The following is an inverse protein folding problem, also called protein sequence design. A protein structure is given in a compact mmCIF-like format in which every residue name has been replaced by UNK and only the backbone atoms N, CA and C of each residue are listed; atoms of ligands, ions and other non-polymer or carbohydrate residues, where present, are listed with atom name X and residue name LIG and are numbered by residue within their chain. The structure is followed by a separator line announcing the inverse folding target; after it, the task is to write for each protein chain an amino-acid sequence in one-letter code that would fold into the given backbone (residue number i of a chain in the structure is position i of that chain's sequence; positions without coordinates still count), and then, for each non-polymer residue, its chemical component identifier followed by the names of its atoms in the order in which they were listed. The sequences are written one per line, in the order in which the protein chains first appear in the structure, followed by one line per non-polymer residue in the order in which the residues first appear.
data_IF_468514606209
#
_entry.id   IF_468514606209
#
_cell.length_a   1.000
_cell.length_b   1.000
_cell.length_c   1.000
_cell.angle_alpha   90.00
_cell.angle_beta   90.00
_cell.angle_gamma   90.00
#
_symmetry.space_group_name_H-M   'P 1'
#
loop_
_entity.id
_entity.type
_entity.pdbx_description
1 polymer ?
#
# COMPACT_ATOMS: atom_id res chain seq x y z
N UNK A 1 -14.68 26.08 14.78
CA UNK A 1 -13.71 24.72 14.40
C UNK A 1 -14.29 25.12 13.07
N UNK A 2 -13.57 24.68 11.79
CA UNK A 2 -14.23 24.81 11.16
C UNK A 2 -14.23 23.35 9.74
N UNK A 3 -15.29 22.74 9.97
CA UNK A 3 -15.38 21.19 9.47
C UNK A 3 -14.77 21.16 8.09
N UNK A 4 -14.44 20.40 7.86
CA UNK A 4 -13.80 19.45 6.52
C UNK A 4 -14.70 19.28 5.88
N UNK A 5 -14.78 19.90 4.60
CA UNK A 5 -15.45 19.70 3.47
C UNK A 5 -14.80 18.86 2.50
N UNK A 6 -15.17 17.52 2.69
CA UNK A 6 -15.53 16.64 1.55
C UNK A 6 -15.24 17.27 0.29
N UNK A 7 -14.07 17.04 -0.50
CA UNK A 7 -14.27 17.48 -1.89
C UNK A 7 -14.17 16.73 -3.01
N UNK A 8 -15.28 16.20 -3.91
CA UNK A 8 -15.27 14.59 -4.72
C UNK A 8 -14.80 15.26 -5.91
N UNK A 9 -14.77 16.34 -6.34
CA UNK A 9 -14.96 17.14 -7.88
C UNK A 9 -13.84 16.76 -8.59
N UNK A 10 -12.65 16.43 -8.27
CA UNK A 10 -10.99 16.16 -8.91
C UNK A 10 -11.08 15.14 -8.93
N UNK A 11 -11.86 13.97 -8.41
CA UNK A 11 -11.61 12.28 -8.37
C UNK A 11 -11.41 12.08 -10.19
N UNK A 12 -10.06 11.54 -10.28
CA UNK A 12 -10.35 11.03 -11.40
C UNK A 12 -9.71 9.34 -11.86
N UNK A 13 -10.15 8.95 -12.83
CA UNK A 13 -10.26 7.03 -12.66
C UNK A 13 -8.90 6.41 -13.14
N UNK A 14 -8.25 7.74 -14.40
CA UNK A 14 -7.26 7.77 -14.68
C UNK A 14 -6.04 7.28 -13.53
N UNK A 15 -6.24 8.48 -12.55
CA UNK A 15 -5.12 8.92 -11.59
C UNK A 15 -5.55 7.72 -10.21
N UNK A 16 -6.61 7.16 -10.18
CA UNK A 16 -6.45 6.86 -9.26
C UNK A 16 -5.80 4.51 -9.73
N UNK A 17 -6.20 4.66 -11.47
CA UNK A 17 -6.16 3.28 -11.57
C UNK A 17 -4.09 3.17 -11.87
N UNK A 18 -3.74 4.28 -11.97
CA UNK A 18 -2.43 4.56 -11.86
C UNK A 18 -1.75 3.59 -10.21
N UNK A 19 -2.34 4.72 -9.14
CA UNK A 19 -1.86 4.31 -8.39
C UNK A 19 -1.94 2.92 -7.52
N UNK A 20 -2.89 2.53 -8.30
CA UNK A 20 -3.00 0.97 -8.18
C UNK A 20 -1.58 -0.29 -8.86
N UNK A 21 -1.46 -0.91 -7.89
CA UNK A 21 -0.54 -2.06 -8.10
C UNK A 21 -1.23 -3.29 -8.93
N UNK A 22 -0.46 -3.95 -9.88
CA UNK A 22 -1.30 -4.92 -10.35
C UNK A 22 -2.29 -5.85 -9.43
N UNK A 23 -1.97 -6.49 -8.68
CA UNK A 23 -2.89 -7.12 -8.05
C UNK A 23 -4.05 -6.91 -7.22
N UNK A 24 -3.91 -5.05 -6.98
CA UNK A 24 -4.62 -4.41 -6.25
C UNK A 24 -6.00 -4.01 -6.97
N UNK A 25 -5.57 -3.70 -8.01
CA UNK A 25 -6.99 -3.61 -9.30
C UNK A 25 -7.06 -4.88 -9.75
N UNK A 26 -6.64 -5.80 -9.47
CA UNK A 26 -7.35 -6.74 -9.80
C UNK A 26 -8.11 -7.64 -8.68
N UNK A 27 -8.02 -7.19 -8.12
CA UNK A 27 -8.78 -7.67 -6.57
C UNK A 27 -9.64 -7.07 -6.74
N UNK A 28 -10.10 -5.45 -6.55
CA UNK A 28 -10.90 -5.01 -6.76
C UNK A 28 -11.96 -5.05 -8.32
N UNK A 29 -11.57 -5.39 -9.06
CA UNK A 29 -12.30 -6.02 -10.49
C UNK A 29 -13.26 -7.40 -9.77
N UNK A 30 -12.51 -8.33 -8.96
CA UNK A 30 -13.17 -9.25 -8.80
C UNK A 30 -13.97 -8.95 -7.52
N UNK A 31 -13.80 -8.02 -6.76
CA UNK A 31 -14.79 -8.02 -5.63
C UNK A 31 -15.97 -6.97 -5.94
N UNK A 32 -15.88 -6.64 -7.23
CA UNK A 32 -17.04 -5.89 -8.27
C UNK A 32 -17.85 -7.27 -8.93
N UNK A 33 -17.67 -8.46 -8.52
CA UNK A 33 -18.41 -9.71 -9.40
C UNK A 33 -17.96 -9.93 -11.08
N UNK A 34 -16.63 -8.78 -11.64
CA UNK A 34 -16.40 -8.79 -12.81
C UNK A 34 -15.19 -10.10 -12.67
N UNK A 35 -15.23 -10.62 -14.19
CA UNK A 35 -14.29 -11.34 -14.44
C UNK A 35 -13.03 -10.38 -15.45
N UNK A 36 -11.81 -10.76 -14.82
CA UNK A 36 -10.88 -10.25 -15.29
C UNK A 36 -10.58 -10.26 -17.06
N UNK A 37 -10.17 -9.84 -17.60
CA UNK A 37 -9.53 -9.77 -19.19
C UNK A 37 -8.86 -11.05 -19.44
N UNK A 38 -9.82 -11.92 -20.17
CA UNK A 38 -8.49 -12.98 -21.03
C UNK A 38 -7.92 -12.24 -22.27
N UNK A 39 -7.37 -11.53 -22.31
CA UNK A 39 -6.65 -11.15 -23.57
C UNK A 39 -4.72 -10.97 -23.37
N UNK A 40 -4.50 -11.17 -24.38
CA UNK A 40 -3.36 -10.78 -24.02
C UNK A 40 -2.42 -9.54 -22.77
N UNK A 41 -1.17 -9.92 -22.63
CA UNK A 41 -0.20 -9.44 -21.87
C UNK A 41 -0.33 -7.79 -22.30
N UNK A 42 -0.26 -7.19 -23.53
CA UNK A 42 -0.19 -5.90 -23.73
C UNK A 42 -1.42 -5.26 -24.00
N UNK A 43 -2.67 -5.87 -23.87
CA UNK A 43 -3.83 -4.93 -23.72
C UNK A 43 -4.33 -5.06 -22.50
N UNK A 44 -4.34 -6.21 -21.96
CA UNK A 44 -4.54 -6.54 -20.26
C UNK A 44 -5.12 -5.28 -19.49
N UNK A 45 -3.55 -4.11 -19.35
CA UNK A 45 -3.64 -3.12 -18.67
C UNK A 45 -4.98 -2.33 -18.80
N UNK A 46 -4.99 -2.44 -20.46
CA UNK A 46 -5.89 -1.34 -20.83
C UNK A 46 -7.39 -1.50 -20.74
N UNK A 47 -7.75 -3.11 -20.92
CA UNK A 47 -9.02 -3.95 -20.47
C UNK A 47 -9.23 -3.54 -19.33
N UNK A 48 -8.56 -3.93 -18.41
CA UNK A 48 -8.53 -3.56 -17.18
C UNK A 48 -8.81 -2.12 -16.43
N UNK A 49 -8.80 -1.15 -17.03
CA UNK A 49 -8.85 -0.01 -17.01
C UNK A 49 -9.94 0.39 -17.57
N UNK A 50 -10.48 0.25 -18.55
CA UNK A 50 -11.89 0.35 -18.70
C UNK A 50 -12.73 -0.10 -18.30
N UNK A 51 -12.86 -1.66 -17.49
CA UNK A 51 -13.48 -2.15 -16.52
C UNK A 51 -13.69 -1.00 -14.71
N UNK A 52 -12.71 -0.84 -14.67
CA UNK A 52 -12.86 0.36 -13.76
C UNK A 52 -12.94 1.74 -13.91
N UNK A 53 -12.89 2.07 -15.19
CA UNK A 53 -14.27 3.40 -15.61
C UNK A 53 -15.42 3.44 -15.81
N UNK A 54 -15.72 2.06 -15.74
CA UNK A 54 -17.05 1.78 -15.49
C UNK A 54 -17.72 1.68 -14.11
N UNK A 55 -17.06 1.65 -12.85
CA UNK A 55 -17.38 1.72 -11.36
C UNK A 55 -17.62 2.98 -11.00
N UNK A 56 -18.54 3.03 -9.95
CA UNK A 56 -18.64 4.26 -9.41
C UNK A 56 -17.48 5.05 -8.65
N UNK A 57 -16.94 6.25 -9.07
CA UNK A 57 -15.76 6.75 -8.63
C UNK A 57 -15.69 6.52 -7.08
N UNK A 58 -16.87 7.18 -6.60
CA UNK A 58 -16.82 7.53 -4.83
C UNK A 58 -16.07 5.72 -4.13
N UNK A 59 -16.54 4.96 -4.78
CA UNK A 59 -16.47 3.90 -4.54
C UNK A 59 -15.46 3.01 -4.81
N UNK A 60 -14.74 3.72 -6.06
CA UNK A 60 -13.52 3.48 -6.39
C UNK A 60 -12.50 3.71 -5.46
N UNK A 61 -12.32 5.49 -4.97
CA UNK A 61 -11.73 5.82 -4.19
C UNK A 61 -11.53 5.04 -3.16
N UNK A 62 -12.77 4.47 -2.49
CA UNK A 62 -12.92 3.63 -0.96
C UNK A 62 -12.15 2.60 -1.11
N UNK A 63 -12.28 1.94 -2.27
CA UNK A 63 -11.24 0.48 -2.29
C UNK A 63 -9.99 1.28 -2.86
N UNK A 64 -9.76 1.77 -3.23
CA UNK A 64 -7.98 2.49 -3.24
C UNK A 64 -7.59 2.51 -2.47
N UNK A 65 -8.26 3.30 -1.13
CA UNK A 65 -7.93 3.40 0.30
C UNK A 65 -7.94 2.70 1.15
N UNK A 66 -8.47 1.36 0.75
CA UNK A 66 -8.40 -0.27 2.01
C UNK A 66 -7.13 -0.94 1.39
N UNK A 67 -6.94 -0.76 0.02
CA UNK A 67 -5.94 -1.40 -0.88
C UNK A 67 -4.57 -0.68 -0.47
N UNK A 68 -4.46 0.46 -0.48
CA UNK A 68 -3.35 1.74 0.10
C UNK A 68 -2.73 1.16 1.27
N UNK A 69 -4.07 0.91 2.38
CA UNK A 69 -3.70 0.81 4.22
C UNK A 69 -2.81 -0.63 3.92
N UNK A 70 -3.24 -1.37 3.09
CA UNK A 70 -2.71 -2.73 3.41
C UNK A 70 -1.11 -2.94 3.01
N UNK A 71 -0.52 -1.70 2.49
CA UNK A 71 0.62 -1.68 1.84
C UNK A 71 1.52 -1.69 3.25
N UNK A 72 0.99 -1.21 4.04
CA UNK A 72 2.03 -0.90 5.32
C UNK A 72 1.86 -1.93 6.29
N UNK A 73 2.72 -2.89 5.95
CA UNK A 73 3.36 -4.21 6.63
C UNK A 73 3.44 -3.50 8.18
N UNK A 74 3.06 -4.09 9.19
CA UNK A 74 2.83 -3.94 10.31
C UNK A 74 4.75 -4.06 10.96
N UNK A 75 5.59 -2.60 10.50
CA UNK A 75 6.68 -2.66 10.62
C UNK A 75 7.62 -1.60 11.89
N UNK A 76 5.95 -0.66 11.66
CA UNK A 76 6.23 0.35 12.89
C UNK A 76 6.64 0.24 13.93
N UNK A 77 5.72 -1.28 14.46
CA UNK A 77 6.57 -1.40 15.51
C UNK A 77 7.51 -1.70 16.30
N UNK A 78 8.32 -2.76 15.60
CA UNK A 78 9.62 -3.33 15.67
C UNK A 78 10.60 -1.91 15.51
N UNK A 79 10.11 -0.94 14.48
CA UNK A 79 10.98 -0.29 14.03
C UNK A 79 11.25 1.17 15.29
N UNK A 80 10.01 1.37 15.39
CA UNK A 80 9.80 2.19 16.72
C UNK A 80 10.41 1.59 18.25
N UNK A 81 10.29 0.56 18.68
CA UNK A 81 10.73 -0.13 20.19
C UNK A 81 12.39 -0.53 20.27
N UNK A 82 13.05 -1.09 19.00
CA UNK A 82 14.40 -2.02 18.72
C UNK A 82 15.58 -0.89 18.13
N UNK A 83 14.51 -0.13 17.12
CA UNK A 83 15.65 0.73 16.66
C UNK A 83 16.09 2.07 17.74
N UNK A 84 17.37 2.05 18.10
CA UNK A 84 17.70 3.22 19.11
C UNK A 84 17.65 4.88 17.28
N UNK A 85 17.78 5.86 18.25
CA UNK A 85 17.14 6.98 16.91
C UNK A 85 18.44 7.18 16.30
N UNK A 86 19.64 6.92 16.94
CA UNK A 86 20.65 7.36 15.65
C UNK A 86 21.07 6.38 14.54
N UNK A 87 20.10 5.26 14.45
CA UNK A 87 20.01 3.67 13.90
C UNK A 87 18.91 3.86 13.29
N UNK A 88 17.81 4.62 13.21
CA UNK A 88 16.65 4.84 12.51
C UNK A 88 16.76 5.42 11.12
N UNK A 89 17.49 6.04 10.68
CA UNK A 89 17.81 6.60 9.39
C UNK A 89 18.90 5.18 8.42
N UNK A 90 19.74 4.76 9.12
CA UNK A 90 19.61 3.48 8.39
C UNK A 90 18.63 2.56 8.37
N UNK A 91 18.47 2.17 9.47
CA UNK A 91 17.16 0.45 9.31
C UNK A 91 15.98 1.16 8.23
N UNK A 92 15.47 2.15 8.52
CA UNK A 92 14.32 2.80 7.77
C UNK A 92 15.14 2.37 5.91
N UNK A 93 15.80 2.46 5.59
CA UNK A 93 16.15 2.46 4.18
C UNK A 93 17.12 1.12 3.75
N UNK A 94 17.37 0.19 4.65
CA UNK A 94 17.15 -1.27 5.04
C UNK A 94 16.52 -2.32 4.79
N UNK A 95 14.56 -1.83 4.61
CA UNK A 95 14.09 -2.99 4.08
C UNK A 95 13.67 -4.03 5.30
N UNK A 96 14.44 -3.63 6.19
CA UNK A 96 14.60 -4.94 7.34
C UNK A 96 12.78 -5.73 7.39
N UNK A 97 13.15 -7.21 7.70
CA UNK A 97 11.87 -7.64 7.86
C UNK A 97 11.87 -8.15 9.35
N UNK A 98 10.99 -8.92 9.60
CA UNK A 98 10.90 -8.78 11.48
C UNK A 98 12.23 -10.02 12.18
N UNK A 99 12.78 -10.76 11.29
CA UNK A 99 14.17 -11.61 11.34
C UNK A 99 14.97 -10.80 11.78
N UNK A 100 15.40 -9.98 10.92
CA UNK A 100 16.53 -8.54 10.92
C UNK A 100 16.38 -7.62 12.38
N UNK A 101 14.95 -7.33 12.42
CA UNK A 101 14.57 -6.95 13.68
C UNK A 101 14.91 -7.31 14.82
N UNK A 102 14.71 -8.60 14.90
CA UNK A 102 15.12 -9.77 15.97
C UNK A 102 16.80 -10.39 16.14
N UNK A 103 17.23 -9.95 14.95
CA UNK A 103 18.79 -9.82 15.07
C UNK A 103 19.39 -8.92 15.87
N UNK A 104 19.17 -7.67 15.44
CA UNK A 104 19.79 -6.13 15.92
C UNK A 104 19.24 -6.34 17.26
N UNK A 105 18.03 -6.26 17.95
CA UNK A 105 17.96 -6.19 18.93
C UNK A 105 18.73 -7.23 19.99
N UNK A 106 19.47 -8.59 18.97
CA UNK A 106 19.97 -9.32 20.12
C UNK A 106 21.62 -8.60 19.98
N UNK A 107 22.07 -8.06 18.84
CA UNK A 107 22.85 -7.48 18.65
C UNK A 107 23.21 -5.98 19.52
N UNK A 108 22.41 -5.61 19.27
CA UNK A 108 22.26 -4.11 20.48
C UNK A 108 22.39 -4.02 22.15
N UNK A 109 21.74 -5.40 22.39
CA UNK A 109 21.69 -5.89 23.87
C UNK A 109 23.25 -6.47 24.32
N UNK A 110 23.87 -7.36 23.11
CA UNK A 110 25.14 -7.54 24.12
C UNK A 110 26.24 -6.34 23.93
N UNK A 111 25.79 -5.62 23.26
CA UNK A 111 26.92 -3.95 23.26
C UNK A 111 26.98 -3.23 24.66
N UNK A 112 26.03 -3.39 25.77
CA UNK A 112 25.12 -2.87 26.59
C UNK A 112 25.89 -3.75 28.22
N UNK A 113 26.28 -5.13 27.89
CA UNK A 113 26.11 -5.51 28.77
C UNK A 113 28.36 -6.15 28.83
N UNK A 114 28.76 -5.25 28.00
CA UNK A 114 30.84 -5.00 27.85
C UNK A 114 30.81 -4.13 28.98
#
# INVERSE_FOLDING_TARGET
MREAKEITAFLNYRTIFKILRKGEFESIIKETGCQLPNVSQFRYYKECQKIIEGMDILKLQSEMLKKLKTREVIVIEEFKEIVPYELKFLVYFSNFNKNDYLVLNTALKYEYVG
#
